data_IF_590822766052
#
_entry.id   IF_590822766052
#
_cell.length_a   1.000
_cell.length_b   1.000
_cell.length_c   1.000
_cell.angle_alpha   90.00
_cell.angle_beta   90.00
_cell.angle_gamma   90.00
#
_symmetry.space_group_name_H-M   'P 1'
#
loop_
_entity.id
_entity.type
_entity.pdbx_description
1 polymer ?
#
# COMPACT_ATOMS: atom_id res chain seq x y z
N UNK A 1 -7.00 -15.22 15.69
CA UNK A 1 -6.81 -14.58 14.21
C UNK A 1 -8.16 -14.24 13.93
N UNK A 2 -7.65 -12.83 13.90
CA UNK A 2 -8.45 -11.56 13.97
C UNK A 2 -9.14 -11.35 12.32
N UNK A 3 -10.47 -11.42 11.74
CA UNK A 3 -10.83 -10.65 10.47
C UNK A 3 -11.61 -9.93 10.80
N UNK A 4 -11.17 -8.80 9.65
CA UNK A 4 -12.34 -8.13 9.40
C UNK A 4 -12.15 -7.55 8.10
N UNK A 5 -14.03 -8.32 7.28
CA UNK A 5 -14.30 -7.88 6.45
C UNK A 5 -15.61 -6.78 6.36
N UNK A 6 -14.63 -5.83 5.19
CA UNK A 6 -15.64 -4.53 4.67
C UNK A 6 -16.42 -4.66 3.90
N UNK A 7 -17.52 -4.99 3.81
CA UNK A 7 -18.32 -5.18 2.32
C UNK A 7 -19.53 -3.58 2.50
N UNK A 8 -18.76 -2.87 1.36
CA UNK A 8 -19.65 -1.79 1.05
C UNK A 8 -20.03 -2.08 -0.43
N UNK A 9 -21.54 -1.45 -0.36
CA UNK A 9 -22.47 -1.03 -1.94
C UNK A 9 -21.35 0.36 -2.08
N UNK A 10 -20.84 0.55 -2.80
CA UNK A 10 -20.18 1.76 -3.54
C UNK A 10 -21.25 1.73 -4.61
N UNK A 11 -22.06 3.18 -4.63
CA UNK A 11 -23.13 3.21 -5.92
C UNK A 11 -22.80 4.62 -6.25
N UNK A 12 -22.74 4.75 -6.99
CA UNK A 12 -22.47 5.98 -8.46
C UNK A 12 -23.87 6.04 -8.99
N UNK A 13 -24.74 5.80 -8.59
CA UNK A 13 -26.60 5.51 -8.94
C UNK A 13 -26.25 4.36 -9.95
N UNK A 14 -25.77 3.91 -10.29
CA UNK A 14 -26.22 2.91 -10.83
C UNK A 14 -27.53 1.44 -10.48
N UNK A 15 -27.96 0.52 -10.49
CA UNK A 15 -28.50 -0.17 -10.26
C UNK A 15 -27.77 -1.82 -10.31
N UNK A 16 -27.11 -1.45 -11.26
CA UNK A 16 -26.40 -2.88 -11.54
C UNK A 16 -25.48 -2.72 -11.54
N UNK A 17 -24.54 -2.21 -10.30
CA UNK A 17 -22.98 -2.23 -10.47
C UNK A 17 -23.02 -2.92 -9.33
N UNK A 18 -21.83 -4.02 -9.40
CA UNK A 18 -21.63 -4.86 -8.57
C UNK A 18 -20.92 -4.59 -7.32
N UNK A 19 -21.47 -5.63 -6.41
CA UNK A 19 -21.21 -4.72 -4.50
C UNK A 19 -19.58 -4.83 -4.36
N UNK A 20 -18.93 -3.63 -4.12
CA UNK A 20 -17.86 -3.95 -3.98
C UNK A 20 -17.54 -4.48 -2.37
N UNK A 21 -16.58 -5.18 -2.69
CA UNK A 21 -15.89 -5.63 -1.09
C UNK A 21 -14.54 -5.57 -0.94
N UNK A 22 -13.85 -5.22 -0.32
CA UNK A 22 -12.47 -5.66 0.53
C UNK A 22 -12.47 -6.40 1.76
N UNK A 23 -11.71 -7.36 1.52
CA UNK A 23 -11.29 -8.21 2.90
C UNK A 23 -9.08 -8.00 3.67
N UNK A 24 -9.50 -7.86 4.73
CA UNK A 24 -8.35 -7.34 5.59
C UNK A 24 -8.07 -8.74 6.30
N UNK A 25 -7.25 -9.33 6.41
CA UNK A 25 -7.17 -10.32 7.33
C UNK A 25 -5.77 -9.90 8.47
N UNK A 26 -5.67 -10.59 9.60
CA UNK A 26 -4.27 -10.02 10.32
C UNK A 26 -3.84 -11.65 10.75
N UNK A 27 -3.27 -12.39 10.12
CA UNK A 27 -2.94 -13.73 10.10
C UNK A 27 -1.88 -14.04 11.38
N UNK A 28 -0.77 -13.21 11.78
CA UNK A 28 -0.68 -12.89 12.89
C UNK A 28 -0.46 -11.68 13.57
N UNK A 29 -0.78 -10.95 14.11
CA UNK A 29 -0.88 -9.77 15.23
C UNK A 29 -1.07 -9.60 16.48
N UNK A 30 0.26 -8.85 17.37
CA UNK A 30 0.51 -9.01 18.44
C UNK A 30 0.49 -7.02 18.36
N UNK A 31 -0.80 -6.51 19.50
CA UNK A 31 -1.45 -5.49 19.79
C UNK A 31 -1.37 -4.84 21.02
N UNK A 32 -0.80 -4.19 21.36
CA UNK A 32 -0.53 -3.48 22.73
C UNK A 32 -1.34 -2.26 22.40
N UNK A 33 -2.55 -1.69 22.99
CA UNK A 33 -3.23 -0.47 23.03
C UNK A 33 -3.01 0.38 23.80
N UNK A 34 -1.90 0.26 25.04
CA UNK A 34 -1.86 0.72 26.54
C UNK A 34 0.10 1.39 25.96
N UNK A 35 -0.20 2.59 26.98
CA UNK A 35 1.30 3.72 26.45
C UNK A 35 2.74 2.69 26.84
N UNK A 36 3.73 2.30 25.91
CA UNK A 36 3.56 3.01 24.43
C UNK A 36 2.89 1.91 23.45
N UNK A 37 1.60 2.47 22.72
CA UNK A 37 1.04 1.59 21.51
C UNK A 37 1.96 0.77 20.87
N UNK A 38 1.99 -0.22 20.92
CA UNK A 38 2.38 -1.41 19.58
C UNK A 38 1.67 -2.72 19.31
N UNK A 39 1.85 -2.37 17.57
CA UNK A 39 1.07 -3.09 16.99
C UNK A 39 2.39 -3.79 16.02
N UNK A 40 2.65 -4.93 15.89
CA UNK A 40 3.39 -5.72 15.27
C UNK A 40 2.24 -6.64 14.05
N UNK A 41 2.25 -6.60 12.92
CA UNK A 41 0.96 -7.48 12.55
C UNK A 41 1.77 -8.00 10.91
N UNK A 42 0.77 -9.11 10.76
CA UNK A 42 0.95 -9.70 9.34
C UNK A 42 -0.08 -9.30 8.86
N UNK A 43 -0.17 -8.40 7.33
CA UNK A 43 -1.94 -8.22 6.80
C UNK A 43 -1.66 -8.59 5.87
N UNK A 44 -2.67 -9.17 5.31
CA UNK A 44 -3.63 -9.57 3.99
C UNK A 44 -4.11 -8.62 3.72
N UNK A 45 -4.24 -8.27 2.10
CA UNK A 45 -5.73 -7.18 1.99
C UNK A 45 -6.26 -8.20 0.41
N UNK A 46 -7.23 -8.54 0.34
CA UNK A 46 -8.07 -8.59 -0.71
C UNK A 46 -9.01 -7.79 -1.27
N UNK A 47 -8.85 -7.14 -2.05
CA UNK A 47 -10.04 -5.79 -2.62
C UNK A 47 -10.47 -6.50 -4.20
N UNK A 48 -11.68 -6.05 -4.33
CA UNK A 48 -12.45 -6.43 -5.77
C UNK A 48 -11.89 -5.11 -6.47
N UNK A 49 -11.75 -3.70 -6.57
CA UNK A 49 -11.14 -2.67 -6.91
C UNK A 49 -10.93 -1.49 -6.59
N UNK A 50 -9.92 -0.48 -6.52
CA UNK A 50 -9.52 0.42 -6.40
C UNK A 50 -10.78 1.89 -5.84
N UNK A 51 -11.50 1.50 -7.03
CA UNK A 51 -12.47 3.20 -7.19
C UNK A 51 -13.02 3.73 -5.77
N UNK A 52 -13.18 3.19 -4.62
CA UNK A 52 -13.56 3.60 -3.21
C UNK A 52 -12.19 4.62 -2.68
N UNK A 53 -11.37 3.77 -3.54
CA UNK A 53 -9.82 4.98 -2.78
C UNK A 53 -9.69 5.95 -3.86
N UNK A 54 -10.14 5.67 -5.03
CA UNK A 54 -9.84 6.92 -5.91
C UNK A 54 -10.65 7.91 -5.37
N UNK A 55 -12.00 7.60 -5.52
CA UNK A 55 -13.28 8.77 -5.07
C UNK A 55 -12.82 9.23 -3.70
N UNK A 56 -12.32 8.51 -2.93
CA UNK A 56 -12.04 9.24 -1.19
C UNK A 56 -10.57 10.43 -2.03
N UNK A 57 -9.55 10.26 -2.50
CA UNK A 57 -8.79 10.59 -3.06
C UNK A 57 -8.95 12.21 -3.88
N UNK A 58 -10.21 11.83 -5.10
CA UNK A 58 -10.47 12.68 -5.41
C UNK A 58 -11.04 13.66 -5.15
N UNK A 59 -12.28 13.71 -3.81
CA UNK A 59 -12.81 14.23 -2.91
C UNK A 59 -11.55 14.69 -2.33
N UNK A 60 -10.65 14.62 -2.02
CA UNK A 60 -9.59 15.45 -0.90
C UNK A 60 -8.62 16.11 -2.31
N UNK A 61 -8.02 15.93 -3.07
CA UNK A 61 -7.09 16.05 -4.00
C UNK A 61 -7.98 17.47 -5.12
N UNK A 62 -8.68 16.61 -5.74
CA UNK A 62 -9.38 16.71 -7.15
C UNK A 62 -8.37 15.90 -8.27
N UNK A 63 -8.60 14.95 -8.71
CA UNK A 63 -8.21 13.97 -9.68
C UNK A 63 -8.79 14.58 -11.68
N UNK A 64 -7.73 14.63 -12.24
CA UNK A 64 -7.81 14.76 -13.72
C UNK A 64 -8.46 13.32 -14.26
N UNK A 65 -9.77 13.18 -14.81
CA UNK A 65 -10.46 12.60 -15.28
C UNK A 65 -9.54 11.25 -16.04
N UNK A 66 -8.70 11.47 -16.76
CA UNK A 66 -8.15 10.24 -16.98
C UNK A 66 -6.74 10.05 -15.90
N UNK A 67 -6.38 10.40 -15.27
CA UNK A 67 -5.88 10.15 -13.94
C UNK A 67 -6.60 8.83 -13.30
N UNK A 68 -7.99 9.78 -13.02
CA UNK A 68 -9.10 8.38 -12.68
C UNK A 68 -9.23 6.98 -12.98
N UNK A 69 -9.24 7.33 -14.17
CA UNK A 69 -9.45 5.90 -15.16
C UNK A 69 -8.20 4.80 -14.99
N UNK A 70 -7.01 5.18 -14.93
CA UNK A 70 -5.74 5.05 -14.98
C UNK A 70 -5.66 3.88 -13.30
N UNK A 71 -6.54 5.21 -12.28
CA UNK A 71 -5.72 4.44 -10.62
C UNK A 71 -7.25 3.69 -10.46
N UNK A 72 -8.07 3.02 -11.40
CA UNK A 72 -9.03 1.97 -11.21
C UNK A 72 -8.13 0.73 -11.66
N UNK A 73 -7.60 -0.30 -10.05
CA UNK A 73 -7.26 -1.50 -10.74
C UNK A 73 -7.80 -2.44 -9.85
N UNK A 74 -8.43 -3.53 -10.60
CA UNK A 74 -9.06 -4.96 -10.29
C UNK A 74 -8.50 -5.60 -10.03
N UNK A 75 -9.06 -6.65 -8.92
CA UNK A 75 -8.26 -7.63 -8.46
C UNK A 75 -7.10 -7.54 -7.49
N UNK A 76 -7.26 -6.74 -6.64
CA UNK A 76 -6.13 -6.56 -5.83
C UNK A 76 -6.15 -7.10 -4.52
N UNK A 77 -4.47 -8.24 -4.55
CA UNK A 77 -4.58 -8.76 -3.71
C UNK A 77 -2.91 -8.51 -2.81
N UNK A 78 -2.77 -8.23 -1.45
CA UNK A 78 -1.59 -8.53 -1.46
C UNK A 78 -1.09 -8.45 0.33
N UNK A 79 0.20 -8.42 0.53
CA UNK A 79 0.49 -8.27 1.76
C UNK A 79 1.84 -7.32 2.40
N UNK A 80 1.37 -7.24 4.02
CA UNK A 80 3.05 -6.55 4.17
C UNK A 80 2.84 -6.95 5.67
N UNK A 81 4.04 -6.56 6.68
CA UNK A 81 4.10 -6.62 7.87
C UNK A 81 4.56 -4.83 8.37
N UNK A 82 3.29 -4.83 9.15
CA UNK A 82 3.66 -3.59 9.90
C UNK A 82 4.21 -3.92 11.06
N UNK A 83 4.83 -2.69 11.46
CA UNK A 83 5.57 -2.64 12.80
C UNK A 83 4.89 -1.00 13.33
N UNK A 84 3.88 -0.56 14.22
CA UNK A 84 3.80 0.31 14.29
C UNK A 84 4.37 0.54 15.60
N UNK A 85 4.89 1.48 16.23
CA UNK A 85 5.06 2.31 17.37
C UNK A 85 4.40 3.79 17.37
N UNK A 86 4.72 4.45 18.89
CA UNK A 86 4.47 5.41 18.98
C UNK A 86 3.86 6.89 18.10
N UNK A 87 5.57 7.07 16.91
CA UNK A 87 6.38 8.18 16.53
C UNK A 87 6.88 7.40 15.07
N UNK A 88 6.34 5.94 15.05
CA UNK A 88 6.64 5.22 13.95
C UNK A 88 6.03 4.02 13.55
N UNK A 89 5.70 4.62 11.61
CA UNK A 89 5.05 2.97 11.19
C UNK A 89 6.07 2.42 10.00
N UNK A 90 6.50 1.26 10.53
CA UNK A 90 7.33 0.33 9.67
C UNK A 90 6.29 -0.30 8.56
N UNK A 91 6.33 -0.38 7.53
CA UNK A 91 5.85 -1.36 6.19
C UNK A 91 6.82 -1.96 5.57
N UNK A 92 7.08 -3.38 6.34
CA UNK A 92 7.85 -4.33 5.13
C UNK A 92 7.07 -5.47 4.95
N UNK A 93 7.99 -5.61 3.83
CA UNK A 93 7.59 -7.26 2.56
C UNK A 93 6.14 -6.89 1.97
N UNK A 94 5.75 -5.38 1.82
CA UNK A 94 4.59 -4.99 0.63
C UNK A 94 4.86 -5.74 -0.61
N UNK A 95 4.05 -6.56 -0.99
CA UNK A 95 3.86 -6.95 -1.96
C UNK A 95 2.22 -6.94 -2.77
N UNK A 96 1.96 -6.24 -3.60
CA UNK A 96 0.46 -6.14 -3.79
C UNK A 96 0.52 -6.15 -5.22
N UNK A 97 -0.34 -6.95 -5.71
CA UNK A 97 -0.66 -7.24 -6.93
C UNK A 97 -2.06 -6.95 -7.59
N UNK A 98 -2.51 -6.24 -8.90
CA UNK A 98 -3.78 -6.09 -9.69
C UNK A 98 -3.51 -6.10 -10.79
N UNK A 99 -4.62 -6.03 -11.84
CA UNK A 99 -4.84 -5.96 -12.92
C UNK A 99 -3.54 -4.91 -13.43
N UNK A 100 -3.13 -5.42 -13.85
CA UNK A 100 -2.20 -4.65 -14.20
C UNK A 100 -1.02 -4.08 -13.51
N UNK A 101 -1.14 -4.05 -12.35
CA UNK A 101 0.13 -3.55 -11.06
C UNK A 101 0.42 -4.39 -10.10
N UNK A 102 2.03 -4.32 -9.97
CA UNK A 102 3.16 -4.95 -9.22
C UNK A 102 3.24 -3.61 -8.24
N UNK A 103 2.61 -3.96 -6.93
CA UNK A 103 3.71 -2.55 -6.25
C UNK A 103 4.48 -3.64 -4.76
N UNK A 104 6.04 -3.21 -4.52
CA UNK A 104 6.92 -3.57 -3.63
C UNK A 104 6.79 -2.65 -3.31
N UNK A 105 7.47 -2.68 -1.80
CA UNK A 105 7.60 -1.52 -0.51
C UNK A 105 8.41 -2.07 0.70
N UNK A 106 9.14 -1.13 1.10
CA UNK A 106 9.60 -1.70 2.20
C UNK A 106 9.72 -0.22 2.95
N UNK A 107 8.98 0.67 3.94
CA UNK A 107 8.92 1.73 4.36
C UNK A 107 9.26 2.40 6.08
N UNK A 108 9.73 3.34 6.13
CA UNK A 108 9.56 3.98 7.62
C UNK A 108 9.03 5.45 7.78
N UNK A 109 8.25 5.52 8.05
CA UNK A 109 7.32 7.01 8.31
C UNK A 109 7.41 6.96 9.68
N UNK A 110 8.00 8.51 9.48
CA UNK A 110 8.11 9.10 11.50
C UNK A 110 7.97 10.57 11.08
N UNK A 111 7.55 10.88 12.54
CA UNK A 111 7.34 12.61 12.41
C UNK A 111 8.11 12.82 11.74
N UNK A 112 7.75 13.79 10.32
CA UNK A 112 8.96 14.62 9.71
C UNK A 112 10.20 13.73 8.94
N UNK A 113 9.91 12.42 8.69
CA UNK A 113 10.86 11.48 8.00
C UNK A 113 9.77 10.65 7.38
N UNK A 114 10.72 10.13 5.99
CA UNK A 114 10.16 9.47 5.23
C UNK A 114 11.27 8.48 4.40
N UNK A 115 11.60 7.17 4.93
CA UNK A 115 12.52 6.48 4.29
C UNK A 115 11.94 5.25 3.35
N UNK A 116 12.54 4.74 2.59
CA UNK A 116 12.46 3.45 2.23
C UNK A 116 12.68 3.55 0.59
N UNK A 117 12.00 2.16 0.43
CA UNK A 117 12.32 2.30 -1.30
C UNK A 117 10.47 1.49 -1.54
N UNK A 118 10.37 1.72 -2.98
CA UNK A 118 9.64 1.52 -3.42
C UNK A 118 9.52 0.96 -4.76
N UNK A 119 8.85 0.32 -5.43
CA UNK A 119 8.70 -0.13 -6.80
C UNK A 119 7.19 -0.49 -7.41
N UNK A 120 7.05 -0.19 -8.26
CA UNK A 120 5.86 -0.23 -9.01
C UNK A 120 5.88 -0.45 -10.44
N UNK A 121 5.27 -1.65 -10.70
CA UNK A 121 5.08 -1.56 -12.17
C UNK A 121 3.68 -1.72 -12.59
N UNK A 122 3.58 -0.98 -13.87
CA UNK A 122 1.55 -0.50 -14.10
C UNK A 122 2.24 -0.62 -15.68
N UNK A 123 1.31 -1.10 -16.20
CA UNK A 123 1.01 -1.91 -17.73
C UNK A 123 2.09 -1.50 -18.60
N UNK A 124 2.99 -2.13 -18.30
CA UNK A 124 4.38 -2.16 -18.74
C UNK A 124 5.52 -1.26 -18.22
N UNK A 125 5.17 -0.13 -17.72
CA UNK A 125 6.21 0.64 -17.01
C UNK A 125 6.38 0.03 -15.73
N UNK A 126 7.94 0.77 -14.97
CA UNK A 126 8.45 0.28 -14.11
C UNK A 126 9.14 1.28 -13.40
N UNK A 127 8.89 1.54 -12.13
CA UNK A 127 9.48 2.90 -11.47
C UNK A 127 10.12 2.39 -10.24
N UNK A 128 11.37 2.68 -9.39
CA UNK A 128 11.88 2.36 -8.57
C UNK A 128 11.86 3.51 -7.93
N UNK A 129 11.25 3.79 -6.90
CA UNK A 129 11.87 5.37 -5.97
C UNK A 129 12.37 4.89 -4.79
N UNK A 130 13.41 5.66 -4.40
CA UNK A 130 14.42 5.59 -2.92
C UNK A 130 13.64 7.08 -2.04
N UNK A 131 13.14 6.92 -1.47
CA UNK A 131 12.65 7.84 -0.50
C UNK A 131 14.07 8.00 0.89
N UNK A 132 14.56 9.27 1.07
CA UNK A 132 15.66 9.43 2.10
C UNK A 132 15.10 10.41 2.69
N UNK A 133 15.56 10.33 4.13
CA UNK A 133 15.62 11.75 5.12
C UNK A 133 15.99 12.96 4.86
N UNK A 134 15.11 13.89 4.71
CA UNK A 134 14.73 14.85 4.84
C UNK A 134 14.25 14.97 3.07
N UNK A 135 13.42 14.28 2.39
CA UNK A 135 12.37 14.37 1.60
C UNK A 135 12.59 15.10 -0.13
N UNK A 136 13.99 15.32 -0.51
CA UNK A 136 14.07 16.00 -1.33
C UNK A 136 15.11 14.90 -2.84
N UNK A 137 15.35 13.55 -2.27
CA UNK A 137 16.13 12.89 -3.66
C UNK A 137 15.45 11.80 -3.69
N UNK A 138 14.34 12.16 -4.79
CA UNK A 138 13.41 10.64 -5.47
C UNK A 138 14.80 10.43 -6.52
N UNK A 139 15.00 9.38 -6.49
CA UNK A 139 15.77 8.62 -7.54
C UNK A 139 14.82 7.77 -8.35
N UNK A 140 14.40 7.87 -9.13
CA UNK A 140 13.77 7.38 -10.33
C UNK A 140 14.78 6.25 -10.95
N UNK A 141 14.56 4.85 -10.50
CA UNK A 141 15.49 3.85 -11.30
C UNK A 141 14.06 2.69 -11.90
N UNK A 142 14.43 2.08 -12.88
CA UNK A 142 13.71 1.33 -14.09
C UNK A 142 13.89 -0.12 -13.57
N UNK A 143 14.24 -0.81 -12.48
CA UNK A 143 14.59 -1.74 -13.04
C UNK A 143 14.05 -2.68 -11.31
N UNK A 144 13.46 -3.63 -11.48
CA UNK A 144 13.25 -4.66 -9.93
C UNK A 144 14.26 -5.50 -9.33
N UNK A 145 15.73 -5.57 -10.20
CA UNK A 145 16.45 -5.98 -9.59
C UNK A 145 17.32 -5.11 -8.73
N UNK A 146 17.01 -3.54 -8.87
CA UNK A 146 17.74 -2.96 -8.27
C UNK A 146 16.68 -2.75 -6.57
N UNK A 147 15.37 -3.54 -6.95
CA UNK A 147 15.09 -3.30 -5.77
C UNK A 147 15.42 -3.94 -4.63
N UNK A 148 15.01 -5.39 -5.54
CA UNK A 148 15.98 -6.64 -4.71
C UNK A 148 17.07 -6.51 -3.71
N UNK A 149 18.54 -5.95 -4.61
CA UNK A 149 19.24 -5.16 -4.23
C UNK A 149 19.17 -4.86 -3.10
N UNK A 150 18.47 -2.82 -2.96
CA UNK A 150 18.63 -2.47 -1.85
C UNK A 150 17.84 -2.88 -0.81
N UNK A 151 16.53 -3.97 -0.86
CA UNK A 151 16.20 -4.83 -0.21
C UNK A 151 16.92 -5.59 0.90
N UNK A 152 17.83 -6.32 0.34
CA UNK A 152 18.69 -7.13 0.98
C UNK A 152 19.99 -6.55 1.76
N UNK A 153 20.66 -5.14 1.54
CA UNK A 153 21.34 -3.99 2.00
C UNK A 153 20.58 -3.98 3.45
N UNK A 154 19.09 -3.39 3.20
CA UNK A 154 18.64 -3.16 4.19
C UNK A 154 17.93 -3.67 5.39
N UNK A 155 18.17 -5.56 5.36
CA UNK A 155 18.12 -5.87 6.03
C UNK A 155 18.97 -5.81 7.35
N UNK A 156 18.54 -5.73 8.80
CA UNK A 156 19.43 -6.20 9.60
C UNK A 156 20.08 -7.55 9.76
N UNK A 157 21.27 -7.56 10.05
CA UNK A 157 21.74 -8.87 10.22
C UNK A 157 21.46 -9.02 11.99
#
# INVERSE_FOLDING_TARGET
MSFWRVRGRFSTGSADEPEWSAVITFPKADMRFSEPMKIDAAVRLSMLDTRPLVVMYDALKGVPDWLEKMMIIENIHGGATLDVRRDQVRVTNLDVTGKGLRALADLVLAKGSREGILYLRFHGFSLGIELQQGGRDLKIIRRLHWFQQQRARRRPR
#
